data_IF_106922466794
#
_entry.id   IF_106922466794
#
_cell.length_a   1.000
_cell.length_b   1.000
_cell.length_c   1.000
_cell.angle_alpha   90.00
_cell.angle_beta   90.00
_cell.angle_gamma   90.00
#
_symmetry.space_group_name_H-M   'P 1'
#
loop_
_entity.id
_entity.type
_entity.pdbx_description
1 polymer ?
#
# COMPACT_ATOMS: atom_id res chain seq x y z
N UNK A 1 -16.14 17.33 34.93
CA UNK A 1 -16.11 15.85 34.60
C UNK A 1 -16.46 16.08 32.92
N UNK A 2 -15.54 16.19 31.81
CA UNK A 2 -15.67 16.40 30.76
C UNK A 2 -15.11 14.51 29.87
N UNK A 3 -16.57 14.22 29.77
CA UNK A 3 -15.96 12.40 29.53
C UNK A 3 -15.48 12.73 27.71
N UNK A 4 -14.46 12.83 27.43
CA UNK A 4 -13.89 12.75 26.33
C UNK A 4 -14.34 11.38 25.30
N UNK A 5 -15.44 11.09 25.02
CA UNK A 5 -15.86 10.08 24.27
C UNK A 5 -14.58 9.97 23.04
N UNK A 6 -13.57 9.16 23.30
CA UNK A 6 -12.42 8.76 22.11
C UNK A 6 -13.66 7.66 21.21
N UNK A 7 -14.39 8.37 20.26
CA UNK A 7 -15.26 7.71 18.85
C UNK A 7 -13.68 7.27 18.69
N UNK A 8 -13.76 6.59 18.07
CA UNK A 8 -12.96 5.41 17.17
C UNK A 8 -13.00 6.08 16.14
N UNK A 9 -12.08 7.02 15.03
CA UNK A 9 -11.72 7.29 13.92
C UNK A 9 -12.10 6.13 13.21
N UNK A 10 -13.67 5.31 12.90
CA UNK A 10 -13.33 5.16 11.80
C UNK A 10 -12.91 5.28 10.39
N UNK A 11 -11.84 5.34 10.11
CA UNK A 11 -11.62 6.36 8.78
C UNK A 11 -12.32 5.65 7.89
N UNK A 12 -13.84 6.75 7.18
CA UNK A 12 -15.02 5.93 6.49
C UNK A 12 -13.79 5.95 4.86
N UNK A 13 -14.01 4.32 4.78
CA UNK A 13 -13.45 3.86 3.69
C UNK A 13 -13.57 4.02 2.22
N UNK A 14 -14.03 5.98 2.43
CA UNK A 14 -14.40 6.40 1.39
C UNK A 14 -14.16 6.19 -0.36
N UNK A 15 -15.04 5.12 -1.11
CA UNK A 15 -14.05 5.06 -2.03
C UNK A 15 -13.48 6.36 -3.28
N UNK A 16 -12.71 6.31 -2.96
CA UNK A 16 -12.15 7.90 -3.88
C UNK A 16 -11.95 7.93 -5.10
N UNK A 17 -12.35 7.41 -5.64
CA UNK A 17 -12.18 6.67 -7.17
C UNK A 17 -13.40 7.32 -7.47
N UNK A 18 -14.41 8.10 -7.04
CA UNK A 18 -15.59 8.94 -7.90
C UNK A 18 -15.31 10.66 -7.24
N UNK A 19 -13.92 10.89 -6.62
CA UNK A 19 -14.32 12.13 -6.71
C UNK A 19 -13.50 13.34 -7.69
N UNK A 20 -12.93 12.04 -8.49
CA UNK A 20 -11.94 12.79 -9.86
C UNK A 20 -12.36 12.12 -10.91
N UNK A 21 -13.68 12.50 -11.85
CA UNK A 21 -13.90 12.12 -13.21
C UNK A 21 -12.47 12.06 -14.18
N UNK A 22 -12.28 10.86 -14.56
CA UNK A 22 -11.44 11.22 -15.66
C UNK A 22 -9.75 10.73 -15.00
N UNK A 23 -10.21 10.15 -13.71
CA UNK A 23 -8.97 9.73 -12.85
C UNK A 23 -9.35 8.33 -12.58
N UNK A 24 -8.32 7.32 -12.42
CA UNK A 24 -7.80 5.81 -11.83
C UNK A 24 -7.41 6.38 -10.56
N UNK A 25 -7.73 5.27 -9.33
CA UNK A 25 -6.74 5.97 -8.52
C UNK A 25 -5.84 4.87 -7.78
N UNK A 26 -4.78 4.51 -8.08
CA UNK A 26 -3.77 3.46 -7.86
C UNK A 26 -2.89 3.75 -6.77
N UNK A 27 -2.39 3.07 -6.28
CA UNK A 27 -2.07 2.58 -4.89
C UNK A 27 -0.59 2.05 -4.73
N UNK A 28 0.67 2.70 -4.13
CA UNK A 28 1.80 2.04 -3.99
C UNK A 28 2.09 2.27 -2.96
N UNK A 29 2.50 0.87 -2.27
CA UNK A 29 3.01 0.37 -0.90
C UNK A 29 4.59 0.90 -0.61
N UNK A 30 5.17 1.76 0.07
CA UNK A 30 6.18 1.57 0.90
C UNK A 30 6.36 0.64 2.07
N UNK A 31 7.49 -0.31 1.92
CA UNK A 31 7.66 -1.35 3.00
C UNK A 31 8.84 -1.16 2.83
N UNK A 32 9.15 -1.04 4.68
CA UNK A 32 10.88 -0.75 5.19
C UNK A 32 10.77 -1.84 5.79
N UNK A 33 11.50 -2.71 5.76
CA UNK A 33 11.98 -3.72 7.01
C UNK A 33 13.52 -3.53 7.43
N UNK A 34 14.08 -4.63 8.12
CA UNK A 34 15.62 -4.74 8.35
C UNK A 34 15.75 -6.26 7.43
N UNK A 35 17.07 -6.44 7.27
CA UNK A 35 17.54 -7.58 6.39
C UNK A 35 17.18 -8.62 6.77
N UNK A 36 15.78 -8.94 6.38
CA UNK A 36 15.41 -10.46 6.86
C UNK A 36 15.58 -11.46 5.37
N UNK A 37 16.32 -12.43 5.69
CA UNK A 37 16.32 -12.98 3.76
C UNK A 37 14.14 -13.29 3.84
N UNK A 38 13.58 -13.61 4.51
CA UNK A 38 12.36 -14.10 4.10
C UNK A 38 11.06 -12.96 3.77
N UNK A 39 11.47 -11.63 3.81
CA UNK A 39 10.36 -10.65 4.27
C UNK A 39 9.92 -10.55 2.93
N UNK A 40 10.68 -10.09 1.90
CA UNK A 40 9.82 -10.26 -0.20
C UNK A 40 8.91 -11.09 0.09
N UNK A 41 9.23 -12.78 0.40
CA UNK A 41 8.57 -13.86 0.13
C UNK A 41 6.86 -13.67 0.86
N UNK A 42 7.65 -13.30 2.14
CA UNK A 42 6.40 -13.17 3.12
C UNK A 42 5.64 -12.03 2.58
N UNK A 43 6.25 -10.86 2.29
CA UNK A 43 4.90 -9.93 2.00
C UNK A 43 4.21 -9.86 0.26
N UNK A 44 5.21 -10.68 -0.42
CA UNK A 44 4.42 -11.57 -1.45
C UNK A 44 3.31 -12.26 -1.08
N UNK A 45 3.54 -13.01 -0.33
CA UNK A 45 2.24 -13.80 0.06
C UNK A 45 1.12 -13.28 0.76
N UNK A 46 1.45 -11.91 1.38
CA UNK A 46 0.65 -11.06 1.70
C UNK A 46 -0.01 -10.52 0.50
N UNK A 47 0.56 -10.20 -0.67
CA UNK A 47 0.49 -9.84 -1.53
C UNK A 47 -0.98 -10.68 -2.33
N UNK A 48 -0.81 -11.76 -2.37
CA UNK A 48 -1.52 -12.93 -3.31
C UNK A 48 -2.83 -13.47 -2.75
N UNK A 49 -2.68 -13.16 -1.21
CA UNK A 49 -3.58 -13.27 -0.39
C UNK A 49 -4.93 -12.41 -0.14
N UNK A 50 -4.22 -10.92 -0.59
CA UNK A 50 -5.47 -9.92 -1.07
C UNK A 50 -6.15 -10.00 -2.15
N UNK A 51 -5.50 -10.39 -3.03
CA UNK A 51 -5.96 -11.19 -4.61
C UNK A 51 -5.37 -9.81 -5.33
N UNK A 52 -4.20 -9.05 -4.66
CA UNK A 52 -3.66 -7.49 -5.03
C UNK A 52 -2.96 -7.49 -6.63
N UNK A 53 -2.78 -7.12 -7.56
CA UNK A 53 -2.68 -6.54 -8.47
C UNK A 53 -1.47 -6.01 -8.73
N UNK A 54 -0.50 -6.73 -8.94
CA UNK A 54 1.17 -6.10 -8.78
C UNK A 54 1.75 -5.58 -10.26
N UNK A 55 1.74 -4.11 -10.17
CA UNK A 55 2.20 -3.81 -11.48
C UNK A 55 3.57 -3.58 -11.83
N UNK A 56 4.28 -2.92 -10.72
CA UNK A 56 5.80 -3.32 -10.32
C UNK A 56 6.38 -3.23 -9.11
N UNK A 57 6.88 -3.65 -9.00
CA UNK A 57 7.84 -4.40 -7.53
C UNK A 57 9.29 -3.79 -7.60
N UNK A 58 10.00 -2.69 -7.02
CA UNK A 58 11.20 -2.17 -6.85
C UNK A 58 11.78 -2.60 -5.43
N UNK A 59 12.58 -3.14 -5.22
CA UNK A 59 13.10 -3.58 -4.29
C UNK A 59 15.09 -2.84 -4.03
N UNK A 60 15.18 -2.41 -2.83
CA UNK A 60 16.70 -1.76 -2.50
C UNK A 60 17.16 -1.98 -1.40
N UNK A 61 18.27 -2.14 -1.41
CA UNK A 61 19.01 -2.14 -0.15
C UNK A 61 19.32 -1.10 0.58
N UNK A 62 19.14 -0.69 1.64
CA UNK A 62 20.14 1.02 2.15
C UNK A 62 20.78 0.26 3.61
N UNK A 63 22.28 -0.33 3.38
CA UNK A 63 22.64 -0.71 4.55
C UNK A 63 22.29 -1.75 5.46
N UNK A 64 21.26 -1.62 6.47
CA UNK A 64 20.96 -3.06 6.94
C UNK A 64 19.60 -2.79 7.06
N UNK A 65 19.03 -2.02 6.04
CA UNK A 65 17.11 -2.27 5.71
C UNK A 65 16.76 -2.27 4.53
N UNK A 66 15.84 -3.14 4.03
CA UNK A 66 15.26 -3.25 2.64
C UNK A 66 14.31 -2.64 2.77
N UNK A 67 14.38 -1.87 1.73
CA UNK A 67 13.09 -0.77 1.26
C UNK A 67 12.58 -1.42 -0.02
N UNK A 68 11.17 -1.43 0.19
CA UNK A 68 10.44 -2.30 -0.85
C UNK A 68 9.30 -1.10 -1.77
N UNK A 69 8.97 -0.97 -2.97
CA UNK A 69 7.92 0.01 -3.44
C UNK A 69 7.51 -0.65 -4.36
N UNK A 70 6.17 -1.09 -3.84
CA UNK A 70 5.05 -1.85 -4.74
C UNK A 70 4.32 -1.29 -5.35
N UNK A 71 3.96 -1.11 -6.65
CA UNK A 71 3.02 -0.19 -6.98
C UNK A 71 1.82 -1.21 -7.92
N UNK A 72 0.49 -1.06 -7.14
CA UNK A 72 -0.28 -1.68 -7.25
C UNK A 72 -1.39 -1.41 -8.35
N UNK A 73 -2.20 -2.12 -8.99
CA UNK A 73 -2.63 -2.06 -10.04
C UNK A 73 -4.68 -1.77 -9.04
N UNK A 74 -5.42 -2.18 -10.25
CA UNK A 74 -6.90 -2.11 -10.07
C UNK A 74 -7.01 -2.49 -7.92
N UNK A 75 -7.21 -2.06 -7.79
CA UNK A 75 -7.56 -2.44 -5.99
C UNK A 75 -8.09 -1.49 -5.68
N UNK A 76 -9.23 -1.80 -4.70
CA UNK A 76 -10.40 -0.72 -3.75
C UNK A 76 -9.37 -0.38 -2.56
N UNK A 77 -9.62 0.93 -1.93
CA UNK A 77 -8.89 1.27 -1.12
C UNK A 77 -9.23 0.73 0.10
N UNK A 78 -10.48 -0.30 0.35
CA UNK A 78 -10.83 -1.00 1.34
C UNK A 78 -9.81 -2.08 1.41
N UNK A 79 -9.38 -2.99 0.40
CA UNK A 79 -7.95 -4.19 -0.11
C UNK A 79 -6.79 -2.79 0.16
N UNK A 80 -6.31 -1.98 0.05
CA UNK A 80 -5.67 -1.08 0.41
C UNK A 80 -5.12 -0.98 1.72
N UNK A 81 -6.58 -0.42 2.61
CA UNK A 81 -5.96 -0.52 4.24
C UNK A 81 -6.00 -1.79 4.68
N UNK A 82 -6.64 -2.88 4.16
CA UNK A 82 -6.32 -4.21 5.13
C UNK A 82 -4.90 -4.73 4.48
N UNK A 83 -4.38 -4.59 3.58
CA UNK A 83 -3.03 -4.81 2.84
C UNK A 83 -2.41 -4.02 3.55
N UNK A 84 -2.15 -2.44 3.35
CA UNK A 84 -1.60 -1.74 4.74
C UNK A 84 -0.80 -2.60 5.94
N UNK A 85 -2.20 -2.89 6.41
CA UNK A 85 -2.24 -3.47 8.07
C UNK A 85 -1.58 -4.86 8.25
N UNK A 86 -2.00 -5.60 6.76
CA UNK A 86 -1.00 -7.16 6.91
C UNK A 86 0.25 -6.80 7.04
N UNK A 87 0.85 -5.83 6.07
CA UNK A 87 2.08 -5.52 5.74
C UNK A 87 2.92 -5.28 6.81
N UNK A 88 2.20 -4.02 7.66
CA UNK A 88 2.49 -3.58 8.86
C UNK A 88 3.28 -4.52 10.17
N UNK A 89 1.75 -5.25 10.13
CA UNK A 89 1.72 -6.98 10.67
C UNK A 89 3.09 -7.89 10.77
N UNK A 90 3.35 -7.68 9.79
CA UNK A 90 4.43 -8.91 9.13
C UNK A 90 6.03 -8.32 10.29
N UNK A 91 6.46 -9.38 10.67
CA UNK A 91 8.19 -9.39 11.68
C UNK A 91 8.65 -8.93 11.00
N UNK A 92 9.71 -8.20 11.41
CA UNK A 92 10.44 -7.43 11.00
C UNK A 92 10.77 -6.23 10.19
N UNK A 93 9.45 -5.53 10.25
CA UNK A 93 9.03 -4.72 9.41
C UNK A 93 9.02 -3.04 10.91
N UNK A 94 9.51 -2.49 9.96
CA UNK A 94 10.13 -1.26 10.58
C UNK A 94 9.07 0.36 10.32
N UNK A 95 8.90 0.57 8.91
CA UNK A 95 7.90 1.08 8.16
C UNK A 95 6.86 0.36 7.31
N UNK A 96 5.55 1.24 7.26
CA UNK A 96 4.65 0.53 6.35
C UNK A 96 4.20 1.58 5.80
N UNK A 97 3.85 2.35 4.62
CA UNK A 97 3.25 3.48 4.13
C UNK A 97 2.74 3.14 2.77
N UNK A 98 1.32 3.53 2.90
CA UNK A 98 0.19 3.60 1.58
C UNK A 98 0.61 4.72 1.08
N UNK A 99 0.85 5.47 -0.39
CA UNK A 99 0.31 6.11 -0.84
C UNK A 99 -0.62 6.20 -2.09
N UNK A 100 -1.20 6.80 -2.29
CA UNK A 100 -2.93 6.77 -3.14
C UNK A 100 -2.44 8.23 -4.34
N UNK A 101 -2.47 7.40 -5.52
CA UNK A 101 -2.56 8.62 -6.58
C UNK A 101 -3.71 8.06 -8.12
N UNK A 102 -4.06 9.90 -8.19
CA UNK A 102 -4.76 9.85 -8.59
C UNK A 102 -4.16 9.75 -10.45
N UNK A 103 -4.25 8.98 -11.09
CA UNK A 103 -3.65 8.48 -12.56
C UNK A 103 -4.74 9.39 -13.18
N UNK A 104 -4.26 9.98 -14.89
CA UNK A 104 -5.46 10.41 -15.72
C UNK A 104 -5.80 9.11 -16.71
N UNK A 105 -7.29 9.04 -16.72
CA UNK A 105 -7.41 7.99 -17.64
C UNK A 105 -6.85 8.31 -19.12
N UNK A 106 -5.45 7.33 -19.59
CA UNK A 106 -4.93 8.27 -20.91
C UNK A 106 -3.25 8.32 -20.94
N UNK A 107 -3.00 8.74 -19.53
CA UNK A 107 -1.67 9.03 -19.36
C UNK A 107 -1.17 8.19 -18.59
N UNK A 108 -1.18 6.57 -19.13
CA UNK A 108 -0.44 4.86 -18.95
C UNK A 108 1.19 5.34 -19.72
N UNK A 109 1.87 5.84 -18.91
CA UNK A 109 2.95 6.80 -19.17
C UNK A 109 3.99 5.69 -19.95
N UNK A 110 4.19 5.92 -21.28
CA UNK A 110 4.50 5.45 -22.87
C UNK A 110 6.30 5.62 -21.86
N UNK A 111 6.54 4.89 -20.81
CA UNK A 111 7.58 4.66 -20.81
C UNK A 111 8.87 3.97 -21.01
N UNK A 112 9.38 4.06 -22.60
CA UNK A 112 10.42 3.60 -23.13
C UNK A 112 11.70 4.18 -22.81
#
# INVERSE_FOLDING_TARGET
MHQDTAASRQTVCEDWSHLLPGFTLTHTVHLVSGLNPGIVSTAAAVLEGETATVDRWAIARCGDVLEQKIVLGEMTEGQAVRLRDRLAALDGVLRTRMEHHFVRAGSAASGN
#
